data_IF_092600925003
#
_entry.id   IF_092600925003
#
_cell.length_a   1.000
_cell.length_b   1.000
_cell.length_c   1.000
_cell.angle_alpha   90.00
_cell.angle_beta   90.00
_cell.angle_gamma   90.00
#
_symmetry.space_group_name_H-M   'P 1'
#
loop_
_entity.id
_entity.type
_entity.pdbx_description
1 polymer ?
#
# COMPACT_ATOMS: atom_id res chain seq x y z
N UNK A 1 -15.93 18.46 -32.88
CA UNK A 1 -16.29 17.53 -31.74
C UNK A 1 -14.98 16.50 -31.84
N UNK A 2 -13.75 16.84 -30.67
CA UNK A 2 -12.37 16.08 -30.08
C UNK A 2 -12.70 15.01 -30.48
N UNK A 3 -12.03 14.23 -30.83
CA UNK A 3 -12.10 12.73 -30.79
C UNK A 3 -10.78 12.55 -29.73
N UNK A 4 -11.88 12.00 -28.71
CA UNK A 4 -10.57 11.62 -26.89
C UNK A 4 -10.23 10.23 -28.02
N UNK A 5 -8.68 10.71 -28.05
CA UNK A 5 -7.92 9.49 -28.49
C UNK A 5 -7.70 8.94 -26.52
N UNK A 6 -8.67 8.49 -25.67
CA UNK A 6 -8.26 7.80 -24.80
C UNK A 6 -7.08 6.58 -25.98
N UNK A 7 -6.05 6.77 -25.83
CA UNK A 7 -5.09 5.36 -26.19
C UNK A 7 -5.65 4.28 -25.02
N UNK A 8 -6.02 3.23 -25.99
CA UNK A 8 -6.16 1.79 -25.85
C UNK A 8 -4.73 1.32 -25.06
N UNK A 9 -4.09 2.08 -24.52
CA UNK A 9 -2.64 1.58 -23.84
C UNK A 9 -3.33 0.96 -22.72
N UNK A 10 -3.82 0.14 -22.44
CA UNK A 10 -4.14 -0.91 -21.20
C UNK A 10 -3.60 -0.20 -19.49
N UNK A 11 -4.11 0.57 -19.09
CA UNK A 11 -3.85 1.35 -17.57
C UNK A 11 -3.28 0.53 -16.89
N UNK A 12 -3.00 -0.71 -16.88
CA UNK A 12 -2.51 -1.40 -16.64
C UNK A 12 -0.83 -1.74 -16.83
N UNK A 13 -0.56 -1.19 -17.79
CA UNK A 13 0.72 -1.15 -18.80
C UNK A 13 1.51 -0.04 -18.80
N UNK A 14 1.04 0.72 -17.89
CA UNK A 14 1.22 2.32 -17.70
C UNK A 14 1.53 1.58 -16.14
N UNK A 15 0.82 0.97 -15.43
CA UNK A 15 1.18 0.76 -13.94
C UNK A 15 2.48 -0.07 -13.89
N UNK A 16 2.29 -1.08 -15.02
CA UNK A 16 3.68 -2.22 -14.85
C UNK A 16 4.82 -1.62 -15.35
N UNK A 17 5.10 -0.12 -16.47
CA UNK A 17 5.95 0.74 -16.39
C UNK A 17 6.66 1.89 -15.85
N UNK A 18 5.49 1.80 -14.45
CA UNK A 18 6.30 2.46 -12.81
C UNK A 18 7.04 1.73 -12.22
N UNK A 19 6.57 0.13 -12.52
CA UNK A 19 7.32 -0.42 -11.55
C UNK A 19 8.74 -0.55 -10.98
N UNK A 20 9.43 -0.41 -12.52
CA UNK A 20 11.19 -0.45 -11.99
C UNK A 20 11.62 0.94 -11.31
N UNK A 21 10.54 2.11 -11.28
CA UNK A 21 10.79 3.05 -10.30
C UNK A 21 10.56 2.85 -9.03
N UNK A 22 9.87 2.05 -8.53
CA UNK A 22 9.53 1.43 -6.89
C UNK A 22 10.31 0.47 -6.88
N UNK A 23 10.73 -0.06 -7.77
CA UNK A 23 12.26 -1.20 -7.55
C UNK A 23 13.30 -1.23 -8.14
N UNK A 24 14.45 -0.13 -7.92
CA UNK A 24 15.45 0.09 -8.71
C UNK A 24 16.11 -0.86 -8.28
N UNK A 25 16.58 -2.01 -9.67
CA UNK A 25 17.93 -2.82 -9.23
C UNK A 25 19.23 -2.41 -8.61
N UNK A 26 19.28 -0.77 -9.26
CA UNK A 26 20.59 0.13 -8.59
C UNK A 26 20.61 0.87 -7.16
N UNK A 27 19.97 0.41 -6.55
CA UNK A 27 19.54 1.04 -5.34
C UNK A 27 19.14 -0.32 -4.11
N UNK A 28 20.39 -1.01 -3.27
CA UNK A 28 20.15 -1.65 -2.50
C UNK A 28 19.37 -1.25 -1.31
N UNK A 29 19.32 -0.24 -0.63
CA UNK A 29 18.78 0.42 0.68
C UNK A 29 17.23 0.60 -0.38
N UNK A 30 16.70 0.92 -1.66
CA UNK A 30 15.59 0.94 -1.86
C UNK A 30 14.45 -0.20 -1.62
N UNK A 31 15.20 -1.49 -2.26
CA UNK A 31 14.79 -2.71 -2.39
C UNK A 31 14.99 -3.12 -0.71
N UNK A 32 16.08 -3.15 0.07
CA UNK A 32 15.91 -3.55 1.44
C UNK A 32 14.60 -2.83 2.30
N UNK A 33 13.88 -1.45 2.11
CA UNK A 33 13.01 -0.77 2.32
C UNK A 33 11.82 -1.50 1.69
N UNK A 34 12.00 -1.44 0.48
CA UNK A 34 10.52 -2.63 -0.01
C UNK A 34 10.00 -3.41 0.71
N UNK A 35 11.20 -4.83 0.77
CA UNK A 35 11.49 -5.70 1.38
C UNK A 35 10.61 -5.69 2.63
N UNK A 36 11.06 -4.55 3.94
CA UNK A 36 10.65 -4.08 5.13
C UNK A 36 9.26 -4.09 5.15
N UNK A 37 9.05 -2.94 4.09
CA UNK A 37 7.63 -2.75 4.18
C UNK A 37 6.59 -3.46 3.85
N UNK A 38 7.20 -4.41 3.02
CA UNK A 38 6.18 -5.28 2.27
C UNK A 38 5.80 -6.60 3.41
N UNK A 39 7.26 -6.86 4.09
CA UNK A 39 6.84 -7.98 5.56
C UNK A 39 6.18 -6.85 6.46
N UNK A 40 6.46 -6.38 6.97
CA UNK A 40 5.21 -5.64 8.11
C UNK A 40 3.87 -5.36 7.44
N UNK A 41 3.99 -4.65 6.24
CA UNK A 41 2.30 -5.05 5.35
C UNK A 41 1.58 -6.36 5.73
N UNK A 42 2.67 -7.76 5.60
CA UNK A 42 1.82 -8.74 5.75
C UNK A 42 1.88 -9.63 7.12
N UNK A 43 2.42 -8.75 7.96
CA UNK A 43 2.53 -8.92 9.65
C UNK A 43 1.08 -8.15 10.12
N UNK A 44 1.02 -6.67 9.17
CA UNK A 44 -0.43 -6.25 9.63
C UNK A 44 -1.55 -6.32 9.46
N UNK A 45 -1.41 -7.30 8.25
CA UNK A 45 -2.81 -7.86 7.49
C UNK A 45 -2.92 -9.27 8.15
N UNK A 46 -2.07 -10.18 9.08
CA UNK A 46 -2.72 -10.92 9.71
C UNK A 46 -2.79 -10.70 11.01
N UNK A 47 -2.54 -9.71 11.72
CA UNK A 47 -2.76 -9.23 12.33
C UNK A 47 -4.41 -8.42 12.99
N UNK A 48 -4.62 -7.94 12.02
CA UNK A 48 -5.62 -7.74 11.70
C UNK A 48 -6.61 -8.40 11.48
N UNK A 49 -6.09 -9.74 10.93
CA UNK A 49 -7.66 -10.72 10.87
C UNK A 49 -7.49 -11.76 11.62
N UNK A 50 -6.35 -11.30 12.58
CA UNK A 50 -6.72 -12.75 14.03
C UNK A 50 -7.25 -11.39 14.81
N UNK A 51 -7.42 -10.16 14.87
CA UNK A 51 -8.29 -9.33 16.04
C UNK A 51 -9.70 -10.45 16.03
N UNK A 52 -10.32 -10.06 15.19
CA UNK A 52 -12.12 -10.57 15.25
C UNK A 52 -12.08 -12.02 16.38
N UNK A 53 -10.87 -12.68 16.23
CA UNK A 53 -10.62 -13.91 17.27
C UNK A 53 -10.65 -13.91 18.73
N UNK A 54 -9.71 -12.85 19.06
CA UNK A 54 -9.73 -12.46 20.45
C UNK A 54 -11.07 -12.04 20.58
N UNK A 55 -11.99 -11.14 20.25
CA UNK A 55 -13.61 -10.93 20.71
C UNK A 55 -14.47 -12.19 20.01
N UNK A 56 -14.29 -13.02 19.28
CA UNK A 56 -14.72 -13.66 19.57
C UNK A 56 -14.33 -15.15 20.68
N UNK A 57 -13.44 -15.21 20.71
CA UNK A 57 -13.20 -15.68 22.07
C UNK A 57 -13.55 -15.20 23.76
N UNK A 58 -13.46 -13.96 23.75
CA UNK A 58 -13.65 -12.98 24.63
C UNK A 58 -15.76 -13.79 24.97
N UNK A 59 -16.02 -13.71 24.06
CA UNK A 59 -17.43 -13.74 23.84
C UNK A 59 -17.98 -15.19 24.36
N UNK A 60 -17.03 -16.23 23.56
CA UNK A 60 -17.62 -17.71 23.74
C UNK A 60 -17.34 -18.17 25.28
N UNK A 61 -16.06 -17.42 25.72
CA UNK A 61 -15.92 -17.80 27.44
C UNK A 61 -17.09 -16.89 28.27
N UNK A 62 -17.71 -15.98 28.03
CA UNK A 62 -18.65 -14.99 28.56
C UNK A 62 -20.04 -16.43 28.39
N UNK A 63 -19.87 -16.98 27.55
CA UNK A 63 -21.29 -17.95 27.01
C UNK A 63 -21.10 -19.07 27.89
N UNK A 64 -20.33 -19.15 28.08
CA UNK A 64 -19.65 -20.56 29.20
C UNK A 64 -19.62 -21.77 27.91
N UNK A 65 -19.63 -21.58 26.68
CA UNK A 65 -18.80 -22.56 25.34
C UNK A 65 -17.40 -22.85 25.36
N UNK A 66 -16.73 -22.63 26.27
CA UNK A 66 -15.58 -22.97 26.16
C UNK A 66 -14.98 -24.28 25.58
N UNK A 67 -15.77 -24.91 24.67
CA UNK A 67 -14.92 -25.78 23.56
C UNK A 67 -14.00 -25.63 22.78
N UNK A 68 -13.65 -24.30 22.59
CA UNK A 68 -12.32 -23.74 21.70
C UNK A 68 -11.50 -22.81 22.68
N UNK A 69 -11.21 -23.88 23.81
CA UNK A 69 -9.86 -22.33 24.94
C UNK A 69 -9.00 -22.17 23.88
N UNK A 70 -8.20 -20.74 23.51
CA UNK A 70 -7.62 -20.64 22.66
C UNK A 70 -6.24 -20.97 23.57
N UNK A 71 -5.00 -21.41 22.28
CA UNK A 71 -3.70 -21.80 22.95
C UNK A 71 -3.01 -20.62 23.65
N UNK A 72 -3.54 -20.11 24.17
CA UNK A 72 -3.41 -18.80 25.18
C UNK A 72 -2.53 -19.15 26.63
N UNK A 73 -1.80 -18.40 27.10
CA UNK A 73 -1.21 -18.69 28.57
C UNK A 73 -3.00 -17.99 29.79
N UNK A 74 -2.77 -19.23 30.52
CA UNK A 74 -3.80 -19.08 31.56
C UNK A 74 -4.48 -17.59 32.35
N UNK A 75 -3.76 -16.82 32.35
CA UNK A 75 -3.97 -15.22 32.98
C UNK A 75 -4.57 -14.59 31.56
N UNK A 76 -4.13 -14.66 30.27
CA UNK A 76 -5.39 -14.33 29.22
C UNK A 76 -6.72 -14.97 29.21
N UNK A 77 -7.09 -16.14 29.54
CA UNK A 77 -7.92 -16.86 29.38
C UNK A 77 -9.42 -15.99 30.18
N UNK A 78 -9.34 -15.17 30.92
CA UNK A 78 -10.13 -13.89 31.27
C UNK A 78 -10.95 -13.61 30.24
N UNK A 79 -12.29 -13.24 30.53
CA UNK A 79 -12.74 -12.68 28.96
C UNK A 79 -12.67 -11.19 29.34
N UNK A 80 -12.46 -9.97 30.23
CA UNK A 80 -11.71 -9.00 30.09
C UNK A 80 -10.02 -8.70 29.65
N UNK A 81 -9.36 -9.73 30.23
CA UNK A 81 -8.12 -9.97 29.50
C UNK A 81 -7.88 -9.74 28.05
N UNK A 82 -9.29 -11.45 27.36
CA UNK A 82 -9.01 -10.95 25.92
C UNK A 82 -9.74 -9.36 25.47
N UNK A 83 -10.29 -8.73 25.75
CA UNK A 83 -10.87 -7.47 25.48
C UNK A 83 -9.68 -6.84 25.26
N UNK A 84 -8.56 -6.95 26.57
CA UNK A 84 -7.81 -5.93 26.61
C UNK A 84 -6.22 -6.42 25.75
N UNK A 85 -6.88 -7.90 25.52
CA UNK A 85 -5.59 -8.23 24.21
C UNK A 85 -6.08 -7.69 22.71
N UNK A 86 -7.07 -8.08 22.32
CA UNK A 86 -7.20 -7.56 21.65
C UNK A 86 -7.38 -6.10 21.06
N UNK A 87 -7.17 -5.28 22.04
CA UNK A 87 -7.03 -3.53 21.82
C UNK A 87 -5.41 -3.38 21.66
N UNK A 88 -4.62 -4.05 22.50
CA UNK A 88 -3.35 -4.05 22.14
C UNK A 88 -3.02 -4.94 20.77
N UNK A 89 -3.50 -6.05 20.46
CA UNK A 89 -3.38 -6.46 19.16
C UNK A 89 -4.13 -5.54 18.12
N UNK A 90 -4.98 -4.56 18.16
CA UNK A 90 -4.82 -3.85 17.25
C UNK A 90 -4.20 -2.49 17.61
N UNK A 91 -4.01 -2.13 18.16
CA UNK A 91 -2.36 -0.59 18.83
C UNK A 91 -1.44 -1.44 17.89
N UNK A 92 -0.96 -2.71 17.81
CA UNK A 92 0.08 -3.19 17.49
C UNK A 92 0.14 -3.17 15.85
N UNK A 93 -0.93 -3.92 15.30
CA UNK A 93 -1.34 -3.59 14.18
C UNK A 93 -1.55 -2.24 13.25
N UNK A 94 -1.84 -1.27 14.17
CA UNK A 94 -1.56 -0.07 13.66
C UNK A 94 -0.66 0.93 13.52
N UNK A 95 -0.09 0.30 14.44
CA UNK A 95 1.49 0.63 14.45
C UNK A 95 2.58 0.15 13.27
N UNK A 96 2.56 -1.77 12.90
CA UNK A 96 2.71 -2.05 11.83
C UNK A 96 2.42 -1.34 10.57
N UNK A 97 1.27 -0.32 10.18
CA UNK A 97 0.57 0.03 9.45
C UNK A 97 1.68 1.88 9.16
N UNK A 98 1.37 1.94 10.14
CA UNK A 98 2.31 3.42 10.39
C UNK A 98 3.92 2.97 9.56
N UNK A 99 4.51 1.80 10.58
CA UNK A 99 6.05 1.39 9.72
C UNK A 99 5.89 0.94 8.39
N UNK A 100 5.29 0.51 7.91
CA UNK A 100 4.86 0.15 6.62
C UNK A 100 5.01 1.57 5.71
N UNK A 101 3.59 2.08 6.17
CA UNK A 101 3.72 3.71 5.63
C UNK A 101 4.65 4.66 5.01
N UNK A 102 5.61 4.72 6.71
CA UNK A 102 6.57 5.08 6.12
C UNK A 102 7.95 5.18 5.80
N UNK A 103 7.98 3.52 5.43
CA UNK A 103 9.38 2.82 4.97
C UNK A 103 8.54 3.35 2.88
N UNK A 104 7.41 2.63 2.46
CA UNK A 104 6.97 2.89 1.11
C UNK A 104 6.67 4.39 1.09
N UNK A 105 6.47 5.39 2.02
CA UNK A 105 6.73 6.98 1.54
C UNK A 105 7.78 7.20 1.05
N UNK A 106 9.40 6.73 1.61
CA UNK A 106 10.53 7.13 1.35
C UNK A 106 11.02 6.16 -0.34
N UNK A 107 9.97 5.16 -0.55
CA UNK A 107 10.20 4.55 -1.95
C UNK A 107 9.13 6.01 -2.66
N UNK A 108 8.05 5.83 -2.24
CA UNK A 108 7.27 6.66 -3.55
C UNK A 108 8.11 7.62 -3.89
N UNK A 109 8.15 8.52 -2.66
CA UNK A 109 9.29 9.66 -3.27
C UNK A 109 10.25 9.81 -3.89
N UNK A 110 10.82 8.69 -3.62
CA UNK A 110 12.18 8.40 -4.62
C UNK A 110 11.80 8.25 -6.38
N UNK A 111 10.77 7.39 -6.30
CA UNK A 111 10.13 7.21 -7.55
C UNK A 111 9.73 8.69 -8.54
N UNK A 112 8.95 9.36 -7.86
CA UNK A 112 8.47 10.40 -8.40
C UNK A 112 9.94 11.32 -8.83
N UNK A 113 10.50 11.36 -7.67
CA UNK A 113 11.76 12.17 -7.74
C UNK A 113 12.37 12.13 -9.31
N UNK A 114 12.79 10.65 -9.38
CA UNK A 114 13.06 10.17 -10.58
C UNK A 114 12.61 10.69 -12.01
N UNK A 115 11.19 10.38 -11.89
CA UNK A 115 10.03 10.32 -13.09
C UNK A 115 10.38 11.77 -13.25
N UNK A 116 10.17 13.04 -12.59
CA UNK A 116 10.10 14.09 -12.44
C UNK A 116 11.65 14.23 -13.15
N UNK A 117 12.43 14.13 -12.78
CA UNK A 117 13.80 14.03 -13.40
C UNK A 117 13.77 13.84 -14.50
N UNK A 118 13.24 12.50 -14.70
CA UNK A 118 13.26 12.47 -16.36
C UNK A 118 12.47 13.18 -17.56
N UNK A 119 11.27 13.78 -16.61
CA UNK A 119 10.43 14.51 -17.26
C UNK A 119 11.22 15.60 -17.92
N UNK A 120 11.91 15.88 -17.03
CA UNK A 120 12.73 17.17 -17.10
C UNK A 120 14.31 17.08 -18.03
N UNK A 121 14.42 16.39 -18.13
CA UNK A 121 15.64 15.86 -19.47
C UNK A 121 15.15 15.65 -20.28
N UNK A 122 13.82 15.07 -20.86
CA UNK A 122 13.19 15.01 -21.97
C UNK A 122 12.87 16.13 -22.64
N UNK A 123 11.93 17.11 -21.55
CA UNK A 123 11.79 17.91 -22.09
C UNK A 123 12.89 19.14 -22.24
N UNK A 124 14.20 19.16 -22.22
CA UNK A 124 15.68 20.03 -22.19
C UNK A 124 16.08 19.51 -23.89
N UNK A 125 15.41 17.99 -23.80
CA UNK A 125 16.36 17.26 -25.61
C UNK A 125 15.46 17.62 -26.11
N UNK A 126 14.11 18.33 -26.60
CA UNK A 126 13.29 18.72 -27.40
C UNK A 126 13.53 19.73 -28.34
N UNK A 127 13.10 20.29 -29.80
CA UNK A 127 13.68 20.88 -30.62
C UNK A 127 13.40 22.21 -30.45
N UNK A 128 14.15 23.24 -30.61
CA UNK A 128 13.62 24.62 -30.30
C UNK A 128 12.75 25.20 -30.76
N UNK A 129 11.95 24.50 -32.11
CA UNK A 129 10.70 25.00 -32.30
C UNK A 129 9.91 24.56 -31.72
N UNK A 130 10.21 23.34 -30.83
CA UNK A 130 8.69 22.94 -29.64
C UNK A 130 8.98 23.87 -29.18
N UNK A 131 9.94 24.01 -27.91
CA UNK A 131 9.86 25.50 -27.38
C UNK A 131 9.82 26.45 -27.41
N UNK A 132 9.36 27.25 -29.06
CA UNK A 132 9.18 28.77 -29.55
C UNK A 132 7.70 28.50 -29.69
N UNK A 133 6.93 27.30 -29.77
CA UNK A 133 5.73 26.91 -30.26
C UNK A 133 4.95 26.90 -29.01
N UNK A 134 5.16 26.64 -28.03
CA UNK A 134 4.61 26.77 -26.78
C UNK A 134 5.13 27.92 -25.25
N UNK A 135 3.98 28.52 -24.73
CA UNK A 135 4.02 29.39 -23.62
C UNK A 135 5.11 28.49 -22.76
N UNK A 136 5.88 28.80 -22.54
CA UNK A 136 7.10 28.51 -21.15
C UNK A 136 5.86 27.80 -20.16
N UNK A 137 4.94 28.80 -19.36
CA UNK A 137 4.50 28.69 -18.30
C UNK A 137 3.50 27.86 -18.31
N UNK A 138 2.86 27.45 -19.52
CA UNK A 138 1.58 26.98 -19.96
C UNK A 138 2.47 25.28 -19.94
N UNK A 139 3.27 24.80 -20.35
CA UNK A 139 4.50 23.84 -20.43
C UNK A 139 4.33 23.41 -18.98
N UNK A 140 5.40 24.05 -18.52
CA UNK A 140 5.54 24.26 -16.70
C UNK A 140 4.61 23.22 -16.03
N UNK A 141 3.29 24.10 -15.82
CA UNK A 141 1.64 24.09 -15.88
C UNK A 141 1.27 22.05 -15.85
N UNK A 142 1.56 21.84 -17.46
CA UNK A 142 1.25 20.36 -17.95
C UNK A 142 2.17 19.28 -16.93
N UNK A 143 3.49 19.88 -16.94
CA UNK A 143 4.63 18.95 -15.88
C UNK A 143 4.42 18.80 -14.50
N UNK A 144 3.86 20.11 -13.97
CA UNK A 144 3.84 20.04 -12.18
C UNK A 144 2.53 19.13 -12.36
N UNK A 145 1.33 19.69 -12.90
CA UNK A 145 -0.02 18.33 -13.11
C UNK A 145 0.65 17.12 -13.50
N UNK A 146 1.63 16.52 -14.71
CA UNK A 146 1.31 15.28 -15.20
C UNK A 146 1.97 14.41 -13.90
N UNK A 147 3.13 15.52 -13.34
CA UNK A 147 4.39 14.51 -12.20
C UNK A 147 3.29 14.35 -10.99
N UNK A 148 2.57 15.64 -10.65
CA UNK A 148 1.96 15.05 -9.28
C UNK A 148 0.51 14.27 -9.43
N UNK A 149 0.21 13.96 -10.93
CA UNK A 149 -0.90 13.01 -10.93
C UNK A 149 -0.12 11.47 -10.95
N UNK A 150 1.16 11.41 -11.23
CA UNK A 150 1.90 10.22 -11.41
C UNK A 150 1.92 9.76 -9.68
N UNK A 151 2.67 11.27 -9.28
CA UNK A 151 2.86 10.71 -7.48
C UNK A 151 1.67 10.07 -7.00
N UNK A 152 0.71 10.57 -7.17
CA UNK A 152 -0.72 10.43 -6.59
C UNK A 152 -1.20 8.84 -7.02
N UNK A 153 -0.63 8.35 -8.62
CA UNK A 153 -0.99 7.03 -8.71
C UNK A 153 -0.08 6.26 -8.16
N UNK A 154 1.18 6.41 -7.79
CA UNK A 154 1.87 5.83 -7.13
C UNK A 154 1.83 5.55 -5.91
N UNK A 155 1.42 6.48 -4.88
CA UNK A 155 1.30 6.65 -3.76
C UNK A 155 -0.04 5.94 -3.25
N UNK A 156 -1.10 6.21 -3.95
CA UNK A 156 -2.16 5.33 -3.96
C UNK A 156 -2.41 3.94 -4.27
N UNK A 157 -1.63 3.49 -5.27
CA UNK A 157 -1.23 1.89 -5.42
C UNK A 157 -0.66 1.26 -4.48
N UNK A 158 0.47 1.97 -3.57
CA UNK A 158 1.60 1.46 -2.78
C UNK A 158 1.15 1.06 -1.50
N UNK A 159 0.46 2.47 -1.07
CA UNK A 159 -0.34 2.74 0.41
C UNK A 159 -1.78 2.12 0.62
N UNK A 160 -2.44 2.01 -1.10
CA UNK A 160 -4.21 1.44 -0.69
C UNK A 160 -3.98 0.23 -1.27
N UNK A 161 -3.65 0.65 -2.68
CA UNK A 161 -4.55 -0.65 -3.87
C UNK A 161 -3.80 -1.86 -3.35
N UNK A 162 -2.46 -1.72 -2.92
CA UNK A 162 -1.80 -3.22 -2.54
C UNK A 162 -2.14 -3.77 -1.44
N UNK A 163 -1.92 -3.04 -0.37
CA UNK A 163 -2.88 -3.72 0.98
C UNK A 163 -4.10 -3.78 0.74
N UNK A 164 -4.93 -3.56 0.12
CA UNK A 164 -6.60 -4.15 0.25
C UNK A 164 -6.56 -4.81 -0.74
N UNK A 165 -5.77 -5.22 -2.08
CA UNK A 165 -6.11 -6.21 -2.43
C UNK A 165 -5.42 -7.65 -1.79
N UNK A 166 -4.31 -7.54 -1.10
CA UNK A 166 -4.09 -8.47 0.29
C UNK A 166 -4.79 -8.25 1.06
N UNK A 167 -5.48 -7.85 2.35
CA UNK A 167 -5.95 -7.80 2.67
C UNK A 167 -7.78 -8.63 2.46
N UNK A 168 -8.07 -8.50 1.30
CA UNK A 168 -9.15 -9.28 0.47
C UNK A 168 -9.14 -10.55 0.11
N UNK A 169 -7.92 -10.93 -0.32
CA UNK A 169 -7.35 -12.13 -0.60
C UNK A 169 -7.52 -13.11 0.76
N UNK A 170 -6.62 -12.56 1.76
CA UNK A 170 -6.52 -13.14 3.31
C UNK A 170 -8.29 -13.51 3.69
N UNK A 171 -8.67 -12.48 3.67
CA UNK A 171 -10.36 -12.35 4.24
C UNK A 171 -11.02 -13.49 3.21
N UNK A 172 -11.45 -13.18 2.39
CA UNK A 172 -11.71 -14.37 1.61
C UNK A 172 -11.31 -16.27 1.66
N UNK A 173 -10.04 -15.65 1.89
CA UNK A 173 -9.68 -17.74 1.91
C UNK A 173 -9.62 -17.59 3.46
N UNK A 174 -9.83 -17.07 4.19
CA UNK A 174 -10.37 -17.27 5.84
C UNK A 174 -11.99 -17.84 5.47
N UNK A 175 -12.50 -17.07 5.14
CA UNK A 175 -13.91 -17.25 4.75
C UNK A 175 -14.08 -18.48 4.82
N UNK A 176 -13.74 -18.99 3.07
CA UNK A 176 -13.76 -20.17 2.68
C UNK A 176 -13.60 -21.29 2.79
N UNK A 177 -12.46 -21.19 4.08
CA UNK A 177 -11.95 -22.47 4.63
C UNK A 177 -12.68 -22.50 6.15
N UNK A 178 -12.94 -21.64 6.97
CA UNK A 178 -14.20 -21.31 8.09
C UNK A 178 -15.50 -21.61 7.81
N UNK A 179 -16.13 -21.49 6.79
CA UNK A 179 -17.01 -20.90 6.45
C UNK A 179 -17.48 -21.63 5.34
N UNK A 180 -17.04 -22.20 4.44
CA UNK A 180 -17.49 -22.79 2.94
C UNK A 180 -16.76 -24.38 3.24
#
# INVERSE_FOLDING_TARGET
MAEKTVSDSSTFKTLLNLWPYMWPADRADLRARVTWATLLLVVAKLTLVAGPYFFKWATDALAGDAKSAPPLPSFLLAPVMLVVAYNVVRLVQLGFNQLRDALFARVGQYAVRQLAFRTFVHMHQLSLRFHLERRTGGLSRIIERGTKGIETIVRFIMLNTAPTILEFALTTGIFAYTYG
#
